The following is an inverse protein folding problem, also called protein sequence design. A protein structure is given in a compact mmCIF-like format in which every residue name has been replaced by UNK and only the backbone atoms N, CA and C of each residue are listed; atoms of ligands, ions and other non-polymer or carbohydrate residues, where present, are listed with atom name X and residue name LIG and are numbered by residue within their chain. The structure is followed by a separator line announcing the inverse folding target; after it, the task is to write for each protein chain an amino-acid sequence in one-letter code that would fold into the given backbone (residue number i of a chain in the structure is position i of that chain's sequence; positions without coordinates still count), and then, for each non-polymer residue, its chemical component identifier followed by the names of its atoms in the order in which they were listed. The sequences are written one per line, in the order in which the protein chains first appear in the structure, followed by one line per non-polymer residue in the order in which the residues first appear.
data_IF_696980114598
#
_entry.id   IF_696980114598
#
_cell.length_a   1.000
_cell.length_b   1.000
_cell.length_c   1.000
_cell.angle_alpha   90.00
_cell.angle_beta   90.00
_cell.angle_gamma   90.00
#
_symmetry.space_group_name_H-M   'P 1'
#
loop_
_entity.id
_entity.type
_entity.pdbx_description
1 polymer ?
#
# COMPACT_ATOMS: atom_id res chain seq x y z
N UNK A 1 -7.38 19.57 9.28
CA UNK A 1 -6.24 20.26 10.22
C UNK A 1 -6.15 21.82 10.42
N UNK A 2 -6.77 22.63 11.04
CA UNK A 2 -7.02 23.55 10.46
C UNK A 2 -5.47 24.46 11.15
N UNK A 3 -4.78 25.51 10.44
CA UNK A 3 -3.81 25.85 10.86
C UNK A 3 -2.60 25.48 11.34
N UNK A 4 -2.76 23.85 10.49
CA UNK A 4 -1.69 23.50 10.69
C UNK A 4 -0.26 23.56 10.02
N UNK A 5 -0.97 24.04 8.76
CA UNK A 5 0.13 24.03 7.13
C UNK A 5 0.74 25.62 7.69
N UNK A 6 -0.14 26.63 8.52
CA UNK A 6 0.22 27.79 8.78
C UNK A 6 1.70 28.14 9.76
N UNK A 7 0.79 27.10 10.90
CA UNK A 7 2.19 26.52 11.94
C UNK A 7 3.53 25.71 11.52
N UNK A 8 3.57 24.74 10.60
CA UNK A 8 4.65 24.70 10.12
C UNK A 8 5.66 25.62 9.00
N UNK A 9 4.75 26.48 8.28
CA UNK A 9 5.47 27.60 7.83
C UNK A 9 6.28 28.48 8.51
N UNK A 10 5.36 29.04 10.22
CA UNK A 10 5.68 29.94 10.47
C UNK A 10 7.36 29.18 11.58
N UNK A 11 7.39 27.75 11.87
CA UNK A 11 8.18 27.14 12.50
C UNK A 11 9.27 27.16 11.37
N UNK A 12 8.99 26.83 10.21
CA UNK A 12 10.16 27.04 9.20
C UNK A 12 10.65 28.64 8.72
N UNK A 13 9.87 29.20 8.60
CA UNK A 13 10.76 30.66 8.73
C UNK A 13 11.03 31.24 10.06
N UNK A 14 11.10 30.73 11.21
CA UNK A 14 11.63 30.94 12.87
C UNK A 14 13.16 29.90 12.94
N UNK A 15 13.41 29.01 11.90
CA UNK A 15 14.27 28.15 12.15
C UNK A 15 14.48 27.04 13.07
N UNK A 16 12.94 26.96 13.13
CA UNK A 16 12.60 25.92 14.77
C UNK A 16 12.51 24.40 13.48
N UNK A 17 11.67 24.36 12.69
CA UNK A 17 12.02 22.94 12.18
C UNK A 17 12.90 22.59 11.51
N UNK A 18 14.03 22.95 11.17
CA UNK A 18 15.02 22.89 10.69
C UNK A 18 16.36 22.67 11.65
N UNK A 19 16.08 23.11 12.94
CA UNK A 19 16.51 22.93 14.11
C UNK A 19 16.37 21.22 14.58
N UNK A 20 14.48 20.93 14.71
CA UNK A 20 14.15 19.85 14.57
C UNK A 20 14.15 18.51 13.87
N UNK A 21 14.80 18.93 11.93
CA UNK A 21 15.01 18.17 11.14
C UNK A 21 15.95 18.87 10.80
N UNK A 22 17.42 18.35 10.74
CA UNK A 22 18.33 19.21 10.00
C UNK A 22 17.96 19.25 8.48
N UNK A 23 17.69 18.12 8.04
CA UNK A 23 17.55 17.82 6.70
C UNK A 23 16.74 18.96 5.83
N UNK A 24 15.75 19.49 6.85
CA UNK A 24 15.58 20.79 6.26
C UNK A 24 16.34 21.97 5.47
N UNK A 25 17.34 22.25 6.17
CA UNK A 25 18.68 23.17 6.66
C UNK A 25 18.42 23.90 4.99
N UNK A 26 18.78 22.89 3.89
CA UNK A 26 19.18 23.80 2.69
C UNK A 26 17.87 23.79 1.66
N UNK A 27 16.66 23.72 2.07
CA UNK A 27 15.33 23.76 1.48
C UNK A 27 15.12 25.27 1.53
N UNK A 28 14.25 26.25 0.31
CA UNK A 28 13.54 27.32 0.59
C UNK A 28 12.48 27.30 1.03
N UNK A 29 11.99 28.67 1.56
CA UNK A 29 10.74 28.73 1.96
C UNK A 29 9.65 27.96 1.24
N UNK A 30 10.07 29.03 -0.02
CA UNK A 30 8.49 28.43 -1.53
C UNK A 30 8.75 26.80 -1.73
N UNK A 31 9.82 25.96 -1.65
CA UNK A 31 9.56 24.61 -1.49
C UNK A 31 8.89 24.11 -0.20
N UNK A 32 9.45 24.49 0.93
CA UNK A 32 8.09 24.34 1.51
C UNK A 32 6.90 24.61 1.58
N UNK A 33 6.80 25.61 1.00
CA UNK A 33 5.06 26.03 1.20
C UNK A 33 4.47 25.20 0.20
N UNK A 34 5.50 24.69 -0.92
CA UNK A 34 4.61 23.79 -2.73
C UNK A 34 4.51 22.77 -1.86
N UNK A 35 5.47 21.87 -1.22
CA UNK A 35 5.55 20.58 -0.08
C UNK A 35 4.04 20.61 0.37
N UNK A 36 3.85 21.67 1.11
CA UNK A 36 2.39 21.87 2.33
C UNK A 36 1.24 22.23 1.53
N UNK A 37 1.37 22.61 0.35
CA UNK A 37 0.01 22.81 -0.67
C UNK A 37 -1.21 22.28 -0.71
N UNK A 38 -1.27 21.01 -0.33
CA UNK A 38 -2.36 19.60 -0.25
C UNK A 38 -2.95 19.55 1.19
N UNK A 39 -2.05 20.00 2.39
CA UNK A 39 -2.05 19.20 3.76
C UNK A 39 -3.72 19.62 3.49
N UNK A 40 -3.75 20.16 4.07
CA UNK A 40 -5.74 20.99 4.25
C UNK A 40 -6.81 20.50 3.38
N UNK A 41 -6.02 19.54 2.53
CA UNK A 41 -7.06 18.52 1.96
C UNK A 41 -7.16 16.93 2.38
N UNK A 42 -5.75 16.80 3.06
CA UNK A 42 -6.09 15.66 3.69
C UNK A 42 -7.19 15.19 4.57
N UNK A 43 -7.85 13.72 4.47
CA UNK A 43 -8.49 13.08 5.66
C UNK A 43 -8.36 13.59 7.05
N UNK A 44 -9.43 13.73 7.92
CA UNK A 44 -9.59 14.37 8.69
C UNK A 44 -9.23 12.67 9.71
N UNK A 45 -9.56 11.49 9.32
CA UNK A 45 -9.32 10.15 10.26
C UNK A 45 -7.65 10.27 9.91
N UNK A 46 -6.50 10.46 8.77
CA UNK A 46 -5.28 10.23 8.87
C UNK A 46 -4.18 10.75 10.31
N UNK A 47 -3.41 9.59 10.57
CA UNK A 47 -2.30 9.83 11.21
C UNK A 47 -1.85 11.44 10.65
N UNK A 48 -1.13 12.40 11.40
CA UNK A 48 -0.66 13.38 11.71
C UNK A 48 0.46 13.43 11.09
N UNK A 49 1.32 12.37 11.06
CA UNK A 49 2.44 11.97 10.24
C UNK A 49 2.88 11.87 8.83
N UNK A 50 1.05 11.28 7.87
CA UNK A 50 1.05 11.53 6.87
C UNK A 50 0.93 12.99 6.10
N UNK A 51 0.68 13.93 6.31
CA UNK A 51 0.40 15.46 6.00
C UNK A 51 2.15 15.75 6.30
N UNK A 52 2.89 15.22 7.47
CA UNK A 52 4.20 16.00 7.84
C UNK A 52 5.38 15.25 6.87
N UNK A 53 5.00 13.77 6.19
CA UNK A 53 5.74 13.28 5.58
C UNK A 53 5.93 14.07 3.85
N UNK A 54 5.08 14.92 3.68
CA UNK A 54 5.45 15.91 2.98
C UNK A 54 6.31 17.03 2.45
N UNK A 55 6.97 17.03 3.61
CA UNK A 55 8.29 18.16 4.06
C UNK A 55 9.37 17.14 3.94
N UNK A 56 9.01 15.52 3.44
CA UNK A 56 10.42 15.07 3.24
C UNK A 56 10.49 13.96 1.62
N UNK A 57 9.79 14.69 0.60
CA UNK A 57 9.99 14.20 -0.61
C UNK A 57 10.54 14.07 -1.52
N UNK A 58 12.17 13.82 -0.58
CA UNK A 58 13.61 13.31 -1.66
C UNK A 58 14.15 12.24 -0.74
N UNK A 59 13.46 11.60 0.47
CA UNK A 59 14.12 10.68 1.10
C UNK A 59 13.40 9.34 0.73
N UNK A 60 14.45 7.82 0.76
CA UNK A 60 13.39 6.63 0.80
C UNK A 60 12.78 6.46 2.01
N UNK A 61 12.29 4.99 2.22
CA UNK A 61 11.18 4.36 3.03
C UNK A 61 11.86 4.55 4.21
N UNK A 62 13.44 4.17 4.31
CA UNK A 62 14.09 3.67 5.39
C UNK A 62 14.15 4.94 6.06
N UNK A 63 14.72 6.04 5.64
CA UNK A 63 14.86 7.52 6.38
C UNK A 63 13.17 8.10 6.87
N UNK A 64 12.27 7.61 6.19
CA UNK A 64 10.93 8.40 6.26
C UNK A 64 10.32 7.40 8.22
N UNK A 65 11.20 6.21 8.09
CA UNK A 65 10.76 5.29 9.28
C UNK A 65 11.98 5.89 10.49
N UNK A 66 12.70 6.24 9.88
CA UNK A 66 14.10 6.91 11.01
C UNK A 66 12.89 7.93 11.51
N UNK A 67 12.66 8.66 10.97
CA UNK A 67 11.85 10.14 11.52
C UNK A 67 10.85 9.55 12.13
N UNK A 68 10.05 9.02 11.96
CA UNK A 68 8.94 8.24 12.61
C UNK A 68 9.42 7.80 13.79
N UNK A 69 10.47 6.86 14.18
CA UNK A 69 11.30 6.19 15.59
C UNK A 69 11.73 7.74 16.49
N UNK A 70 12.34 8.59 15.89
CA UNK A 70 13.05 9.86 16.35
C UNK A 70 11.56 10.91 16.60
N UNK A 71 10.47 10.74 15.91
CA UNK A 71 9.18 11.20 16.86
C UNK A 71 8.77 10.65 17.68
N UNK A 72 9.34 9.17 17.97
CA UNK A 72 8.78 8.29 19.03
C UNK A 72 7.18 7.57 18.38
N UNK A 73 6.98 7.42 17.26
CA UNK A 73 5.76 7.56 16.85
C UNK A 73 5.33 5.97 17.26
N UNK A 74 3.95 5.39 17.25
CA UNK A 74 4.14 4.18 17.63
C UNK A 74 3.74 3.06 16.67
N UNK A 75 4.32 2.21 17.11
CA UNK A 75 4.34 0.56 15.93
C UNK A 75 3.05 0.92 14.82
N UNK A 76 1.73 0.97 15.54
CA UNK A 76 0.85 1.77 13.82
C UNK A 76 1.01 2.52 13.69
N UNK A 77 1.46 3.61 13.50
CA UNK A 77 2.04 4.56 12.68
C UNK A 77 3.08 4.67 12.00
N UNK A 78 4.03 4.18 12.17
CA UNK A 78 5.39 3.31 11.48
C UNK A 78 5.00 2.06 10.47
N UNK A 79 4.33 1.46 10.52
CA UNK A 79 3.52 0.15 9.92
C UNK A 79 2.29 1.11 8.76
N UNK A 80 1.58 2.09 9.27
CA UNK A 80 1.16 3.12 8.25
C UNK A 80 1.90 3.96 7.25
N UNK A 81 2.78 4.71 7.13
CA UNK A 81 3.75 4.96 6.45
C UNK A 81 4.36 4.55 5.95
N UNK A 82 4.54 2.96 6.04
CA UNK A 82 5.00 1.90 5.27
C UNK A 82 4.25 1.76 4.42
N UNK A 83 2.85 1.61 4.60
CA UNK A 83 2.29 1.18 3.55
C UNK A 83 1.43 1.69 2.93
N UNK A 84 1.54 3.59 3.25
CA UNK A 84 0.92 4.81 2.56
C UNK A 84 2.56 4.98 1.82
N UNK A 85 3.44 4.82 1.67
CA UNK A 85 4.67 4.73 1.28
C UNK A 85 4.60 3.89 -0.35
N UNK A 86 4.90 2.40 0.13
CA UNK A 86 4.38 1.22 -1.20
C UNK A 86 3.08 1.39 -2.00
N UNK A 87 1.96 1.65 -0.86
CA UNK A 87 0.61 1.55 -1.62
C UNK A 87 0.78 3.02 -3.07
N UNK A 88 1.20 4.23 -2.38
CA UNK A 88 1.35 5.35 -3.36
C UNK A 88 2.30 5.03 -4.30
N UNK A 89 3.16 4.54 -4.36
CA UNK A 89 4.23 4.07 -5.20
C UNK A 89 3.63 2.92 -6.43
N UNK A 90 2.91 1.97 -5.72
CA UNK A 90 2.12 0.91 -6.64
C UNK A 90 1.53 2.16 -7.23
N UNK A 91 0.46 2.75 -6.72
CA UNK A 91 -1.04 3.64 -7.43
C UNK A 91 -0.34 4.38 -8.85
N UNK A 92 0.90 5.29 -8.62
CA UNK A 92 1.72 5.85 -9.66
C UNK A 92 1.46 5.17 -10.78
N UNK A 93 1.95 3.79 -11.03
CA UNK A 93 1.72 2.88 -11.85
C UNK A 93 0.42 1.78 -11.91
N UNK A 94 -0.75 2.39 -11.76
CA UNK A 94 -1.71 1.19 -11.34
C UNK A 94 -2.14 0.65 -12.54
N UNK A 95 -2.17 1.11 -13.53
CA UNK A 95 -2.61 -0.04 -14.41
C UNK A 95 -1.70 -1.47 -14.77
N UNK A 96 -0.55 -0.93 -14.22
CA UNK A 96 1.12 -2.74 -14.42
C UNK A 96 0.82 -3.30 -12.68
N UNK A 97 -0.54 -2.91 -12.32
CA UNK A 97 -0.05 -3.93 -11.27
C UNK A 97 -1.15 -5.09 -11.50
N UNK A 98 -1.19 -6.41 -11.59
CA UNK A 98 -1.91 -7.47 -11.47
C UNK A 98 -3.03 -7.05 -10.02
N UNK A 99 -4.27 -8.54 -10.94
CA UNK A 99 -5.04 -8.53 -9.90
C UNK A 99 -4.62 -9.13 -8.62
N UNK A 100 -3.90 -9.90 -8.25
CA UNK A 100 -3.30 -10.96 -7.25
C UNK A 100 -3.04 -8.86 -6.45
N UNK A 101 -1.73 -8.17 -6.63
CA UNK A 101 -1.16 -7.31 -5.69
C UNK A 101 -2.17 -6.13 -5.59
N UNK A 102 -3.69 -5.92 -6.54
CA UNK A 102 -5.01 -5.33 -6.31
C UNK A 102 -5.84 -5.66 -5.09
N UNK A 103 -6.09 -7.10 -5.44
CA UNK A 103 -6.95 -7.74 -3.81
C UNK A 103 -5.97 -7.30 -2.89
N UNK A 104 -4.84 -7.78 -2.87
CA UNK A 104 -4.24 -7.65 -0.90
C UNK A 104 -4.26 -6.11 -1.42
N UNK A 105 -4.34 -5.09 -1.57
CA UNK A 105 -4.21 -3.71 -1.29
C UNK A 105 -5.34 -3.27 -1.33
N UNK A 106 -6.47 -3.55 -1.95
CA UNK A 106 -8.06 -3.58 -1.35
C UNK A 106 -8.37 -4.27 -0.04
N UNK A 107 -7.50 -5.18 0.26
CA UNK A 107 -7.82 -5.88 1.33
C UNK A 107 -7.40 -5.60 2.91
N UNK A 108 -6.41 -4.40 2.39
CA UNK A 108 -5.92 -3.44 3.50
C UNK A 108 -6.55 -2.51 4.18
N UNK A 109 -6.93 -2.56 5.57
CA UNK A 109 -8.02 -1.51 6.29
C UNK A 109 -7.31 0.01 6.17
N UNK A 110 -6.11 0.41 6.15
CA UNK A 110 -5.99 1.55 5.94
C UNK A 110 -6.40 1.75 3.96
N UNK A 111 -6.41 1.07 2.97
CA UNK A 111 -6.42 1.15 2.09
C UNK A 111 -7.07 2.53 1.53
N UNK A 112 -8.46 2.39 1.94
CA UNK A 112 -9.49 3.71 2.15
C UNK A 112 -9.37 4.92 2.00
N UNK A 113 -7.97 5.27 3.03
CA UNK A 113 -7.68 6.37 3.61
C UNK A 113 -6.21 6.73 2.38
N UNK A 114 -5.51 5.84 1.90
CA UNK A 114 -4.73 5.82 1.59
C UNK A 114 -5.11 6.47 0.00
N UNK A 115 -6.62 5.78 -0.74
CA UNK A 115 -6.54 6.13 -1.34
C UNK A 115 -7.17 7.15 -1.70
N UNK A 116 -7.96 7.77 -0.68
CA UNK A 116 -7.73 9.35 -0.66
C UNK A 116 -7.23 9.98 -0.73
N UNK A 117 -6.09 10.00 0.04
CA UNK A 117 -5.03 10.46 -0.21
C UNK A 117 -3.77 10.59 -1.70
N UNK A 118 -4.45 9.36 -2.04
CA UNK A 118 -4.00 9.37 -3.57
C UNK A 118 -4.69 10.24 -4.53
N UNK A 119 -5.98 10.72 -4.11
CA UNK A 119 -6.61 11.39 -5.36
C UNK A 119 -6.38 12.83 -4.85
N UNK A 120 -6.02 13.22 -3.89
CA UNK A 120 -5.60 14.62 -3.19
C UNK A 120 -4.07 15.07 -4.47
N UNK A 121 -3.65 14.00 -4.51
CA UNK A 121 -2.26 13.85 -5.85
C UNK A 121 -2.79 13.99 -7.18
N UNK A 122 -3.67 13.61 -7.37
CA UNK A 122 -4.25 13.30 -8.79
C UNK A 122 -4.81 15.10 -9.49
N UNK A 123 -4.07 15.30 -10.65
CA UNK A 123 -5.35 16.25 -11.01
C UNK A 123 -6.41 16.24 -11.52
N UNK A 124 -7.07 17.21 -11.31
CA UNK A 124 -8.30 17.22 -11.65
C UNK A 124 -9.16 16.33 -12.54
N UNK A 125 -8.34 16.81 -13.93
CA UNK A 125 -9.06 15.77 -14.79
C UNK A 125 -8.73 14.18 -14.66
N UNK A 126 -7.94 14.07 -14.43
CA UNK A 126 -7.12 13.09 -14.19
C UNK A 126 -7.54 11.84 -13.21
N UNK A 127 -8.10 12.56 -12.30
CA UNK A 127 -9.02 12.23 -10.69
C UNK A 127 -10.00 11.22 -11.02
N UNK A 128 -11.24 11.62 -11.64
CA UNK A 128 -12.27 10.87 -11.67
C UNK A 128 -12.24 9.86 -12.71
N UNK A 129 -11.51 9.51 -13.77
CA UNK A 129 -11.50 8.20 -14.41
C UNK A 129 -10.50 7.25 -13.82
N UNK A 130 -9.12 7.91 -13.03
CA UNK A 130 -8.63 7.06 -12.23
C UNK A 130 -8.93 5.95 -11.19
N UNK A 131 -9.89 6.84 -10.45
CA UNK A 131 -11.14 6.47 -9.33
C UNK A 131 -12.17 5.44 -9.88
N UNK A 132 -12.68 5.76 -11.40
CA UNK A 132 -13.87 5.00 -11.85
C UNK A 132 -13.25 3.52 -11.96
N UNK A 133 -11.72 3.74 -12.55
CA UNK A 133 -11.22 2.61 -13.15
C UNK A 133 -10.84 1.54 -11.89
N UNK A 134 -10.45 2.37 -11.07
CA UNK A 134 -9.61 1.59 -9.27
C UNK A 134 -11.23 0.98 -8.74
N UNK A 135 -12.06 1.82 -8.87
CA UNK A 135 -13.49 1.32 -8.51
C UNK A 135 -14.12 0.26 -9.13
N UNK A 136 -14.05 0.13 -10.32
CA UNK A 136 -14.11 -0.96 -11.23
C UNK A 136 -13.10 -2.38 -11.23
N UNK A 137 -12.38 -2.01 -10.94
CA UNK A 137 -10.92 -3.02 -10.36
C UNK A 137 -11.29 -3.48 -9.22
N UNK A 138 -11.94 -3.00 -7.74
CA UNK A 138 -12.29 -3.38 -7.38
C UNK A 138 -13.68 -3.82 -7.08
N UNK A 139 -14.49 -3.52 -7.33
CA UNK A 139 -15.76 -4.49 -7.75
C UNK A 139 -15.82 -5.95 -8.35
N UNK A 140 -15.00 -5.90 -9.60
CA UNK A 140 -13.91 -6.98 -10.04
C UNK A 140 -13.53 -8.31 -9.58
N UNK A 141 -12.58 -7.70 -8.42
CA UNK A 141 -12.65 -8.71 -7.76
C UNK A 141 -12.56 -8.73 -5.77
N UNK A 142 -14.11 -8.66 -5.45
CA UNK A 142 -14.90 -8.18 -4.50
C UNK A 142 -14.95 -9.51 -3.70
N UNK A 143 -15.22 -10.83 -5.04
CA UNK A 143 -14.93 -12.07 -4.03
C UNK A 143 -13.59 -12.55 -3.20
N UNK A 144 -12.52 -12.29 -4.38
CA UNK A 144 -11.34 -12.44 -3.89
C UNK A 144 -10.82 -11.84 -2.65
N UNK A 145 -11.51 -10.29 -2.57
CA UNK A 145 -10.96 -9.25 -1.40
C UNK A 145 -11.32 -9.99 -0.20
N UNK A 146 -13.00 -10.37 -0.20
CA UNK A 146 -13.61 -11.08 0.92
C UNK A 146 -12.86 -12.35 1.30
N UNK A 147 -12.19 -12.95 0.46
CA UNK A 147 -11.35 -14.23 0.97
C UNK A 147 -10.41 -13.93 1.09
N UNK A 148 -9.31 -13.00 0.75
CA UNK A 148 -8.13 -12.80 1.58
C UNK A 148 -8.70 -12.34 2.58
N UNK A 149 -9.29 -11.15 3.09
CA UNK A 149 -10.06 -10.56 4.29
C UNK A 149 -10.49 -11.99 5.74
N UNK A 150 -11.00 -12.37 5.33
CA UNK A 150 -11.96 -13.78 5.70
C UNK A 150 -10.82 -14.90 5.68
N UNK A 151 -9.67 -14.90 5.18
CA UNK A 151 -8.86 -15.99 5.59
C UNK A 151 -9.36 -17.22 4.78
N UNK A 152 -9.83 -17.41 3.82
CA UNK A 152 -10.72 -18.56 3.28
C UNK A 152 -10.39 -18.91 1.60
N UNK A 153 -8.74 -19.43 1.65
CA UNK A 153 -8.13 -20.00 0.35
C UNK A 153 -9.35 -20.87 -0.33
N UNK A 154 -9.32 -21.10 -1.60
CA UNK A 154 -9.92 -21.94 -2.47
C UNK A 154 -9.21 -23.11 -2.18
N UNK A 155 -7.39 -23.02 -2.78
CA UNK A 155 -6.60 -23.98 -2.07
C UNK A 155 -6.10 -23.99 -0.98
N UNK A 156 -6.54 -25.19 -0.35
CA UNK A 156 -6.27 -25.43 1.59
C UNK A 156 -5.15 -26.59 1.16
N UNK A 157 -4.27 -26.92 2.51
CA UNK A 157 -3.10 -27.90 3.01
C UNK A 157 -3.65 -29.09 2.25
N UNK A 158 -4.64 -29.40 2.49
CA UNK A 158 -5.25 -30.53 2.31
C UNK A 158 -5.01 -31.06 0.84
N UNK A 159 -5.73 -30.24 -0.07
CA UNK A 159 -5.94 -30.25 -1.58
C UNK A 159 -4.32 -30.68 -2.60
N UNK A 160 -3.26 -30.35 -1.29
CA UNK A 160 -1.88 -30.48 -2.03
C UNK A 160 -1.28 -31.97 -1.14
N UNK A 161 -1.88 -31.92 0.30
CA UNK A 161 -1.35 -33.57 0.55
C UNK A 161 -1.98 -34.51 -0.59
N UNK A 162 -3.29 -34.31 -0.93
CA UNK A 162 -3.97 -35.48 -1.95
C UNK A 162 -2.72 -35.67 -3.02
N UNK A 163 -2.04 -34.66 -3.39
CA UNK A 163 -1.10 -34.33 -4.56
C UNK A 163 0.61 -34.78 -4.35
N UNK A 164 0.85 -35.69 -2.96
CA UNK A 164 1.63 -36.32 -2.46
C UNK A 164 2.75 -35.04 -1.66
N UNK A 165 2.15 -33.86 -1.71
CA UNK A 165 3.03 -32.60 -1.28
C UNK A 165 3.07 -32.71 0.80
N UNK A 166 4.59 -32.51 0.82
CA UNK A 166 4.61 -33.04 2.66
C UNK A 166 4.46 -31.57 2.84
N UNK A 167 4.00 -31.82 4.20
CA UNK A 167 4.04 -30.17 5.01
C UNK A 167 5.42 -29.95 5.21
N UNK A 168 5.98 -28.87 4.63
CA UNK A 168 6.98 -27.96 4.64
C UNK A 168 6.90 -26.52 4.32
N UNK A 169 8.18 -25.30 4.64
CA UNK A 169 7.69 -24.59 4.59
C UNK A 169 7.38 -24.41 2.29
N UNK A 170 7.54 -25.27 1.52
CA UNK A 170 7.41 -25.45 0.25
C UNK A 170 6.14 -25.25 -0.07
N UNK A 171 5.42 -26.12 1.33
CA UNK A 171 3.76 -26.04 1.18
C UNK A 171 3.00 -24.58 0.89
N UNK A 172 3.65 -23.53 2.07
CA UNK A 172 3.33 -22.57 2.32
C UNK A 172 3.15 -21.35 0.93
N UNK A 173 4.48 -21.66 0.65
CA UNK A 173 4.93 -21.18 -0.77
C UNK A 173 3.73 -21.44 -2.11
N UNK A 174 3.12 -23.12 -2.02
CA UNK A 174 2.78 -23.18 -2.69
C UNK A 174 1.38 -22.83 -2.68
N UNK A 175 0.85 -22.49 -1.36
CA UNK A 175 -0.62 -22.00 -1.04
C UNK A 175 -0.47 -20.83 -1.97
N UNK A 176 0.41 -19.99 -1.70
CA UNK A 176 0.60 -18.41 -2.30
C UNK A 176 0.71 -18.48 -3.21
N UNK A 177 1.02 -19.04 -4.17
CA UNK A 177 1.06 -19.39 -5.53
C UNK A 177 -0.38 -19.87 -5.70
N UNK A 178 -1.05 -20.97 -5.64
CA UNK A 178 -2.39 -21.13 -5.72
C UNK A 178 -3.08 -20.25 -6.16
N UNK A 179 -2.78 -19.20 -4.51
CA UNK A 179 -3.78 -18.05 -4.78
C UNK A 179 -3.76 -17.03 -5.13
N UNK A 180 -2.12 -16.67 -5.73
CA UNK A 180 -2.07 -15.93 -6.73
C UNK A 180 -2.56 -15.91 -8.13
N UNK A 181 -2.55 -17.30 -8.59
CA UNK A 181 -3.29 -18.08 -9.90
C UNK A 181 -4.87 -18.05 -9.91
N UNK A 182 -5.22 -17.98 -8.57
CA UNK A 182 -7.03 -18.10 -8.50
C UNK A 182 -7.19 -16.47 -8.45
N UNK A 183 -6.30 -15.43 -8.36
CA UNK A 183 -6.99 -14.05 -8.27
C UNK A 183 -6.61 -13.60 -9.63
N UNK A 184 -5.40 -13.87 -10.21
CA UNK A 184 -4.75 -13.56 -11.21
C UNK A 184 -5.96 -14.52 -12.68
N UNK A 185 -5.73 -15.14 -13.06
CA UNK A 185 -6.90 -15.86 -13.59
C UNK A 185 -8.15 -15.88 -13.36
N UNK A 186 -8.82 -15.74 -12.15
CA UNK A 186 -10.26 -15.05 -12.08
C UNK A 186 -10.74 -16.66 -11.72
N UNK A 187 -10.13 -17.67 -11.02
CA UNK A 187 -10.47 -19.02 -11.42
C UNK A 187 -10.97 -19.20 -9.84
N UNK A 188 -11.98 -20.16 -9.32
CA UNK A 188 -13.01 -20.44 -8.95
C UNK A 188 -13.32 -22.00 -7.81
N UNK A 189 -12.97 -22.85 -8.76
CA UNK A 189 -12.63 -24.23 -8.25
C UNK A 189 -11.10 -24.52 -7.56
N UNK A 190 -11.03 -25.35 -7.59
CA UNK A 190 -9.31 -26.55 -7.27
C UNK A 190 -8.75 -26.98 -8.22
N UNK A 191 -9.96 -27.54 -8.74
CA UNK A 191 -9.10 -28.40 -9.81
C UNK A 191 -8.56 -27.13 -11.03
N UNK A 192 -9.12 -26.16 -11.45
CA UNK A 192 -8.43 -25.42 -12.47
C UNK A 192 -7.41 -24.71 -11.66
N UNK A 193 -7.32 -24.31 -10.46
CA UNK A 193 -6.09 -23.78 -9.79
C UNK A 193 -4.81 -24.43 -10.01
N UNK A 194 -5.28 -25.88 -9.21
CA UNK A 194 -4.49 -27.13 -9.27
C UNK A 194 -3.80 -27.31 -10.51
N UNK A 195 -4.41 -27.26 -11.79
CA UNK A 195 -3.87 -27.99 -12.84
C UNK A 195 -2.86 -26.91 -13.62
N UNK A 196 -3.24 -25.43 -13.14
CA UNK A 196 -2.38 -24.47 -13.02
C UNK A 196 -1.34 -24.56 -12.46
N UNK A 197 -1.44 -24.99 -11.29
CA UNK A 197 -0.03 -24.78 -10.08
C UNK A 197 0.65 -25.82 -10.68
N UNK A 198 0.29 -27.03 -11.00
CA UNK A 198 1.45 -28.02 -11.70
C UNK A 198 2.05 -27.52 -12.59
N UNK A 199 1.60 -26.75 -13.34
CA UNK A 199 2.83 -26.13 -14.51
C UNK A 199 3.42 -25.37 -13.90
N UNK A 200 3.76 -25.00 -12.93
CA UNK A 200 4.63 -23.69 -12.38
C UNK A 200 5.90 -24.82 -12.04
N UNK A 201 7.37 -24.15 -11.97
CA UNK A 201 8.77 -24.61 -11.40
C UNK A 201 8.86 -24.57 -10.14
N UNK A 202 7.62 -23.62 -9.33
CA UNK A 202 7.78 -23.95 -7.83
C UNK A 202 6.91 -25.57 -7.56
N UNK A 203 6.09 -25.95 -7.78
CA UNK A 203 5.41 -27.43 -8.22
C UNK A 203 6.51 -28.35 -8.37
N UNK A 204 6.78 -28.52 -9.72
CA UNK A 204 7.80 -29.17 -10.12
C UNK A 204 9.22 -29.38 -9.09
N UNK A 205 9.63 -28.48 -8.49
CA UNK A 205 10.33 -28.43 -7.42
C UNK A 205 10.00 -29.18 -5.84
N UNK A 206 8.95 -29.34 -5.85
CA UNK A 206 8.23 -30.23 -4.72
C UNK A 206 8.19 -31.74 -4.60
N UNK A 207 7.96 -31.96 -6.10
CA UNK A 207 8.07 -33.73 -5.97
C UNK A 207 9.53 -34.27 -5.76
#
# INVERSE_FOLDING_TARGET
YKGFKDALLMMFEYGLLQTIFPVLKNITFKDIENRLKLIDDYPNNVFVIAPLLNLFKNININKKIEICKYLKLSNREINFVYVLENSMNLLKDYKKIDNYTFAYLFSDFNFEVILQIFEIHLDKEQRKKVMMEIDLKKDNLKTYIDRIINNNPIVKAENLKLLGIKNSPLMGKLLKEAEKISINFKLNDVNSILDKLKKTNLFKSSL
#
